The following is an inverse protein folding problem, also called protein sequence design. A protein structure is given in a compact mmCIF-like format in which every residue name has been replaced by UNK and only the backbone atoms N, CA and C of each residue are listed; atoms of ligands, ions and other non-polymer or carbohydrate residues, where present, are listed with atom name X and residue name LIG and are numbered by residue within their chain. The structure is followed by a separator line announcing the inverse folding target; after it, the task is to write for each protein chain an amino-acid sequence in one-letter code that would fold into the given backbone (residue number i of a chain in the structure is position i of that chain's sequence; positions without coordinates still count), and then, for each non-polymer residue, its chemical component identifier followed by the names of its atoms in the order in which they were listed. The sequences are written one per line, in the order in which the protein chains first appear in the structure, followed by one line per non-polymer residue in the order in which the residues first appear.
data_IF_665555870249
#
_entry.id   IF_665555870249
#
_cell.length_a   1.000
_cell.length_b   1.000
_cell.length_c   1.000
_cell.angle_alpha   90.00
_cell.angle_beta   90.00
_cell.angle_gamma   90.00
#
_symmetry.space_group_name_H-M   'P 1'
#
loop_
_entity.id
_entity.type
_entity.pdbx_description
1 polymer ?
#
# COMPACT_ATOMS: atom_id res chain seq x y z
N UNK A 1 -1.49 -9.28 -25.47
CA UNK A 1 -1.51 -7.78 -25.53
C UNK A 1 -1.00 -7.14 -24.90
N UNK A 2 -0.14 -6.40 -25.11
CA UNK A 2 1.16 -5.40 -25.01
C UNK A 2 0.22 -4.03 -24.74
N UNK A 3 -0.26 -4.11 -23.51
CA UNK A 3 -0.39 -2.45 -23.29
C UNK A 3 0.55 -1.50 -23.53
N UNK A 4 0.37 -0.52 -24.58
CA UNK A 4 1.06 1.03 -24.35
C UNK A 4 1.52 1.22 -23.06
N UNK A 5 3.05 1.51 -23.14
CA UNK A 5 3.47 2.43 -21.80
C UNK A 5 2.65 3.57 -21.64
N UNK A 6 2.73 4.17 -20.75
CA UNK A 6 2.56 5.25 -20.54
C UNK A 6 3.14 6.15 -20.13
N UNK A 7 2.89 7.39 -20.78
CA UNK A 7 4.28 8.87 -20.38
C UNK A 7 4.88 8.45 -18.76
N UNK A 8 5.51 8.89 -18.78
CA UNK A 8 6.82 8.31 -17.47
C UNK A 8 6.80 7.11 -16.98
N UNK A 9 6.35 6.03 -17.41
CA UNK A 9 6.61 4.17 -16.70
C UNK A 9 8.72 3.87 -17.04
N UNK A 10 8.65 4.61 -17.85
CA UNK A 10 10.50 4.35 -17.80
C UNK A 10 10.79 5.32 -16.29
N UNK A 11 10.97 6.57 -16.47
CA UNK A 11 10.98 6.91 -15.20
C UNK A 11 10.51 6.17 -13.95
N UNK A 12 9.19 6.15 -13.78
CA UNK A 12 9.29 5.18 -12.74
C UNK A 12 9.41 3.95 -12.33
N UNK A 13 10.20 3.18 -13.71
CA UNK A 13 10.73 1.89 -13.34
C UNK A 13 12.06 2.28 -13.23
N UNK A 14 12.98 3.73 -13.61
CA UNK A 14 14.61 3.98 -13.10
C UNK A 14 14.38 4.43 -11.61
N UNK A 15 12.98 5.12 -10.94
CA UNK A 15 13.33 5.16 -9.64
C UNK A 15 12.81 4.23 -8.87
N UNK A 16 12.34 2.90 -9.21
CA UNK A 16 12.01 1.66 -8.56
C UNK A 16 13.49 1.28 -8.53
N UNK A 17 14.19 1.26 -9.65
CA UNK A 17 15.64 0.47 -9.40
C UNK A 17 16.70 1.48 -8.30
N UNK A 18 16.60 2.70 -8.40
CA UNK A 18 17.21 3.29 -7.24
C UNK A 18 17.27 3.64 -6.05
N UNK A 19 15.33 2.94 -5.64
CA UNK A 19 14.94 2.74 -4.29
C UNK A 19 15.59 0.95 -4.34
N UNK A 20 15.65 0.14 -4.93
CA UNK A 20 16.20 -1.00 -4.55
C UNK A 20 17.66 -0.71 -4.12
N UNK A 21 18.05 -0.03 -4.49
CA UNK A 21 19.93 0.42 -4.47
C UNK A 21 19.99 1.42 -3.37
N UNK A 22 18.77 1.45 -2.39
CA UNK A 22 18.79 2.72 -1.54
C UNK A 22 18.83 3.86 -1.73
N UNK A 23 18.73 4.61 -2.71
CA UNK A 23 19.29 5.61 -3.73
C UNK A 23 18.11 6.35 -3.70
N UNK A 24 17.59 7.16 -2.59
CA UNK A 24 16.21 7.25 -2.46
C UNK A 24 16.16 8.73 -2.41
N UNK A 25 17.35 9.91 -2.79
CA UNK A 25 17.25 11.03 -3.68
C UNK A 25 17.05 10.98 -5.01
N UNK A 26 17.94 9.94 -6.04
CA UNK A 26 17.51 9.36 -7.39
C UNK A 26 16.24 8.66 -7.43
N UNK A 27 15.68 8.08 -6.74
CA UNK A 27 14.28 7.28 -6.93
C UNK A 27 13.27 8.79 -6.65
N UNK A 28 13.02 9.45 -5.93
CA UNK A 28 12.56 10.72 -5.86
C UNK A 28 12.31 11.96 -7.36
N UNK A 29 13.72 11.81 -7.42
CA UNK A 29 13.89 12.85 -8.82
C UNK A 29 13.60 12.18 -10.14
N UNK A 30 13.65 10.72 -10.58
CA UNK A 30 12.80 10.17 -11.52
C UNK A 30 11.18 10.18 -11.15
N UNK A 31 10.69 9.41 -9.44
CA UNK A 31 9.37 9.83 -9.58
C UNK A 31 8.72 10.94 -10.27
N UNK A 32 9.28 12.11 -9.55
CA UNK A 32 8.57 13.46 -10.06
C UNK A 32 8.86 13.66 -11.42
N UNK A 33 10.18 13.23 -12.45
CA UNK A 33 9.66 13.40 -13.61
C UNK A 33 8.42 12.96 -13.98
N UNK A 34 8.42 11.70 -13.37
CA UNK A 34 7.03 10.78 -13.79
C UNK A 34 5.86 11.49 -13.69
N UNK A 35 5.70 11.90 -12.68
CA UNK A 35 4.55 12.59 -12.20
C UNK A 35 4.47 13.97 -12.79
N UNK A 36 5.46 14.72 -13.34
CA UNK A 36 5.11 15.89 -14.43
C UNK A 36 4.61 15.30 -15.72
N UNK A 37 4.80 14.06 -16.27
CA UNK A 37 4.43 13.43 -17.26
C UNK A 37 2.87 13.16 -17.01
N UNK A 38 2.45 13.31 -16.13
CA UNK A 38 1.26 12.55 -15.79
C UNK A 38 0.63 11.35 -15.58
N UNK A 39 1.82 10.65 -14.84
CA UNK A 39 1.77 9.66 -14.32
C UNK A 39 1.36 9.29 -13.10
N UNK A 40 -0.06 8.49 -13.00
CA UNK A 40 0.06 8.55 -11.46
C UNK A 40 0.75 7.80 -10.87
N UNK A 41 1.05 6.61 -11.25
CA UNK A 41 1.84 5.71 -10.23
C UNK A 41 3.29 6.39 -9.95
N UNK A 42 4.29 7.26 -10.53
CA UNK A 42 4.99 8.17 -10.33
C UNK A 42 4.70 9.24 -9.21
N UNK A 43 3.10 10.28 -8.91
CA UNK A 43 2.94 10.82 -8.41
C UNK A 43 2.84 9.81 -6.84
N UNK A 44 2.23 8.86 -7.18
CA UNK A 44 1.72 7.89 -6.15
C UNK A 44 3.62 7.63 -4.94
N UNK A 45 4.28 7.56 -5.58
CA UNK A 45 5.64 6.87 -5.31
C UNK A 45 6.60 8.14 -4.76
N UNK A 46 6.37 9.46 -5.26
CA UNK A 46 7.11 10.69 -4.98
C UNK A 46 6.19 11.07 -3.47
N UNK A 47 4.87 11.13 -3.57
CA UNK A 47 4.17 11.18 -2.34
C UNK A 47 4.50 10.15 -1.21
N UNK A 48 5.21 9.27 -1.30
CA UNK A 48 5.43 8.09 -0.52
C UNK A 48 6.90 8.68 0.11
N UNK A 49 7.62 9.02 -1.37
CA UNK A 49 9.30 9.85 -0.85
C UNK A 49 8.93 10.51 0.34
N UNK A 50 7.45 11.73 0.02
CA UNK A 50 7.27 12.81 0.55
C UNK A 50 6.83 12.68 2.41
N UNK A 51 5.88 11.50 2.39
CA UNK A 51 5.75 10.92 3.45
C UNK A 51 6.33 10.46 4.52
N UNK A 52 7.49 9.60 3.89
CA UNK A 52 8.45 8.92 5.09
C UNK A 52 9.62 9.80 5.15
N UNK A 53 9.57 11.09 4.20
CA UNK A 53 11.22 11.86 4.41
C UNK A 53 12.23 11.23 3.77
N UNK A 54 12.07 10.54 2.56
CA UNK A 54 12.74 9.79 1.91
C UNK A 54 13.76 10.45 0.53
N UNK A 55 14.48 10.81 0.30
CA UNK A 55 15.08 11.43 -0.29
C UNK A 55 14.44 13.15 -0.75
N UNK A 56 13.44 13.16 0.05
CA UNK A 56 12.65 14.26 -0.05
C UNK A 56 13.01 15.00 1.43
N UNK A 57 12.58 16.32 1.69
CA UNK A 57 11.63 16.93 2.84
C UNK A 57 10.56 16.24 3.24
N UNK A 58 10.69 15.07 4.54
CA UNK A 58 9.00 14.94 4.94
C UNK A 58 7.92 15.72 4.75
N UNK A 59 6.94 15.93 4.15
CA UNK A 59 5.84 16.42 4.22
C UNK A 59 4.37 15.65 3.95
N UNK A 60 4.11 15.51 5.03
CA UNK A 60 2.79 14.49 4.93
C UNK A 60 1.31 14.56 4.90
N UNK A 61 1.52 16.70 4.73
CA UNK A 61 -0.06 16.88 4.57
C UNK A 61 -0.09 17.04 2.62
N UNK A 62 1.34 17.29 1.99
CA UNK A 62 1.32 17.59 0.67
C UNK A 62 1.40 16.12 0.51
N UNK A 63 2.01 15.28 0.70
CA UNK A 63 1.88 13.30 0.32
C UNK A 63 0.34 13.28 0.02
N UNK A 64 -0.38 13.41 1.27
CA UNK A 64 -2.01 12.86 1.64
C UNK A 64 -2.48 13.69 0.50
N UNK A 65 -2.62 15.01 -0.37
CA UNK A 65 -2.91 15.83 -1.08
C UNK A 65 -2.71 14.61 -2.50
N UNK A 66 -0.95 14.84 -2.70
CA UNK A 66 -0.88 13.89 -3.89
C UNK A 66 -1.50 12.68 -3.93
N UNK A 67 -1.60 11.72 -3.04
CA UNK A 67 -2.30 10.41 -3.21
C UNK A 67 -3.82 10.42 -3.00
N UNK A 68 -4.71 11.46 -2.32
CA UNK A 68 -6.02 11.64 -3.19
C UNK A 68 -6.20 12.29 -4.86
N UNK A 69 -5.33 12.79 -4.94
CA UNK A 69 -5.15 13.13 -6.97
C UNK A 69 -4.99 11.92 -7.09
N UNK A 70 -3.83 11.25 -7.15
CA UNK A 70 -3.43 9.86 -7.72
C UNK A 70 -4.85 8.87 -7.86
N UNK A 71 -5.39 8.70 -6.30
CA UNK A 71 -6.72 7.61 -6.41
C UNK A 71 -7.49 8.16 -6.88
N UNK A 72 -8.05 9.28 -7.25
CA UNK A 72 -8.81 9.79 -7.96
C UNK A 72 -9.02 9.48 -9.81
N UNK A 73 -7.71 9.00 -9.77
CA UNK A 73 -7.16 8.52 -11.16
C UNK A 73 -7.16 6.99 -11.23
N UNK A 74 -7.51 6.46 -10.19
CA UNK A 74 -7.72 5.18 -9.87
C UNK A 74 -6.49 4.22 -10.15
N UNK A 75 -5.50 5.16 -9.19
CA UNK A 75 -3.96 4.21 -8.44
C UNK A 75 -3.81 3.78 -7.21
N UNK A 76 -3.82 2.58 -7.37
CA UNK A 76 -3.98 1.53 -6.16
C UNK A 76 -2.90 1.83 -5.13
N UNK A 77 -1.96 2.01 -5.68
CA UNK A 77 -0.75 2.56 -4.40
C UNK A 77 -1.62 3.56 -3.47
N UNK A 78 -2.08 4.75 -4.20
CA UNK A 78 -2.68 5.44 -3.69
C UNK A 78 -3.88 5.29 -2.31
N UNK A 79 -4.60 4.57 -2.81
CA UNK A 79 -5.57 3.92 -2.25
C UNK A 79 -4.72 3.31 -0.85
N UNK A 80 -3.79 2.69 -1.24
CA UNK A 80 -3.57 1.64 0.04
C UNK A 80 -2.85 2.53 1.25
N UNK A 81 -2.17 3.52 0.37
CA UNK A 81 -1.10 4.68 1.57
C UNK A 81 -2.05 5.77 2.08
N UNK A 82 -3.13 5.95 1.66
CA UNK A 82 -4.41 6.70 1.68
C UNK A 82 -4.81 6.35 3.01
N UNK A 83 -5.20 4.73 3.23
CA UNK A 83 -5.27 3.87 4.29
C UNK A 83 -4.34 3.53 5.27
N UNK A 84 -3.20 3.27 4.99
CA UNK A 84 -2.30 3.19 6.07
C UNK A 84 -2.18 4.54 7.07
N UNK A 85 -2.31 5.51 6.15
CA UNK A 85 -2.12 7.27 6.70
C UNK A 85 -3.43 7.09 7.78
N UNK A 86 -4.30 6.50 7.01
CA UNK A 86 -6.04 6.77 8.33
C UNK A 86 -5.12 6.01 9.22
N UNK A 87 -5.05 4.74 9.27
CA UNK A 87 -4.59 3.45 10.19
C UNK A 87 -3.73 4.53 11.43
N UNK A 88 -2.94 5.14 10.65
CA UNK A 88 -1.52 5.70 11.81
C UNK A 88 -2.08 6.58 12.26
N UNK A 89 -3.10 7.87 11.69
CA UNK A 89 -4.10 8.29 12.99
C UNK A 89 -5.24 8.07 13.57
N UNK A 90 -5.30 6.38 13.67
CA UNK A 90 -6.39 5.79 14.41
C UNK A 90 -7.55 6.10 13.57
N UNK A 91 -7.90 6.81 12.40
CA UNK A 91 -9.26 5.98 11.52
C UNK A 91 -9.21 4.52 11.24
N UNK A 92 -9.02 3.60 11.95
CA UNK A 92 -9.00 2.11 11.56
C UNK A 92 -10.38 2.08 10.80
N UNK A 93 -11.72 2.44 10.64
CA UNK A 93 -12.77 2.53 10.47
C UNK A 93 -12.81 2.60 8.44
N UNK A 94 -12.46 4.10 8.72
CA UNK A 94 -11.82 4.72 6.91
C UNK A 94 -10.06 3.76 6.42
N UNK A 95 -9.63 3.51 7.44
CA UNK A 95 -8.04 2.48 6.81
C UNK A 95 -8.90 1.25 6.11
N UNK A 96 -10.03 0.55 6.71
CA UNK A 96 -10.65 -0.48 6.14
C UNK A 96 -11.24 -0.54 4.85
N UNK A 97 -11.90 1.12 4.88
CA UNK A 97 -12.83 1.48 3.50
C UNK A 97 -11.71 1.50 2.57
N UNK A 98 -10.53 2.20 2.78
CA UNK A 98 -9.09 2.48 1.32
C UNK A 98 -9.07 1.01 0.76
N UNK A 99 -8.75 0.12 1.81
CA UNK A 99 -8.00 -0.97 1.93
C UNK A 99 -9.01 -1.85 1.01
N UNK A 100 -9.96 -2.11 1.08
CA UNK A 100 -11.22 -2.67 0.54
C UNK A 100 -11.31 -2.42 -1.25
N UNK A 101 -11.06 -0.98 -1.41
CA UNK A 101 -11.45 -0.19 -2.39
C UNK A 101 -9.77 -0.29 -3.11
N UNK A 102 -8.95 -0.10 -2.72
CA UNK A 102 -7.77 -0.82 -3.78
C UNK A 102 -7.45 -2.63 -3.54
N UNK A 103 -8.38 -3.45 -2.79
CA UNK A 103 -8.23 -4.72 -3.48
C UNK A 103 -9.14 -4.83 -4.54
N UNK A 104 -10.34 -4.44 -4.81
CA UNK A 104 -11.23 -4.40 -5.44
C UNK A 104 -10.61 -3.80 -6.76
N UNK A 105 -10.07 -2.25 -6.91
CA UNK A 105 -9.73 -1.70 -8.12
C UNK A 105 -8.61 -2.82 -8.68
N UNK A 106 -7.77 -3.34 -7.18
CA UNK A 106 -6.66 -4.49 -8.06
C UNK A 106 -6.83 -5.72 -8.45
N UNK A 107 -7.72 -6.45 -8.24
CA UNK A 107 -8.78 -7.24 -8.90
C UNK A 107 -8.60 -7.02 -10.53
N UNK A 108 -8.97 -6.49 -10.79
CA UNK A 108 -8.74 -6.19 -12.40
C UNK A 108 -7.78 -5.62 -13.21
N UNK A 109 -6.61 -6.03 -12.31
CA UNK A 109 -5.36 -5.80 -12.63
C UNK A 109 -4.23 -6.94 -12.65
N UNK A 110 -3.34 -7.32 -13.65
CA UNK A 110 -2.71 -9.07 -13.67
C UNK A 110 -1.52 -7.90 -13.20
N UNK A 111 -0.82 -8.99 -11.70
CA UNK A 111 0.86 -8.81 -11.54
C UNK A 111 1.27 -7.63 -10.68
N UNK A 112 -0.20 -7.29 -9.62
CA UNK A 112 -0.03 -6.29 -9.25
C UNK A 112 0.85 -6.24 -7.47
N UNK A 113 2.21 -5.86 -7.61
CA UNK A 113 3.19 -5.93 -6.64
C UNK A 113 2.95 -5.56 -5.29
N UNK A 114 1.70 -4.76 -4.83
CA UNK A 114 0.86 -4.27 -4.11
C UNK A 114 0.06 -5.67 -3.13
N UNK A 115 -0.35 -6.32 -4.34
CA UNK A 115 -1.15 -7.10 -3.62
C UNK A 115 -0.60 -7.88 -2.22
N UNK A 116 0.35 -8.53 -1.55
CA UNK A 116 0.61 -8.89 -0.44
C UNK A 116 0.37 -7.52 0.52
N UNK A 117 0.82 -6.31 0.52
CA UNK A 117 0.63 -5.16 1.20
C UNK A 117 -1.06 -4.98 1.54
N UNK A 118 -1.70 -4.98 0.52
CA UNK A 118 -3.31 -4.86 0.47
C UNK A 118 -3.58 -6.01 1.23
N UNK A 119 -3.23 -7.10 1.47
CA UNK A 119 -3.63 -8.61 1.76
C UNK A 119 -3.64 -8.75 3.26
N UNK A 120 -2.02 -7.84 3.29
CA UNK A 120 -1.54 -7.99 5.18
C UNK A 120 -2.52 -6.49 5.93
N UNK A 121 -2.62 -5.51 5.27
CA UNK A 121 -3.79 -4.09 5.93
C UNK A 121 -5.09 -4.74 5.82
N UNK A 122 -5.55 -5.31 4.97
CA UNK A 122 -6.77 -6.46 4.75
C UNK A 122 -7.24 -7.06 6.38
N UNK A 123 -5.95 -8.07 6.33
CA UNK A 123 -6.06 -8.80 7.24
C UNK A 123 -6.15 -8.04 8.91
N UNK A 124 -4.83 -6.92 9.16
CA UNK A 124 -5.29 -6.06 10.12
C UNK A 124 -6.55 -5.84 10.32
N UNK A 125 -7.03 -5.21 9.26
CA UNK A 125 -8.17 -4.61 9.51
C UNK A 125 -9.30 -5.04 10.05
N UNK A 126 -9.64 -6.48 8.83
CA UNK A 126 -10.34 -7.53 9.08
C UNK A 126 -10.89 -8.15 10.63
N UNK A 127 -9.42 -8.42 11.04
CA UNK A 127 -9.33 -9.14 13.03
C UNK A 127 -10.40 -8.17 13.78
N UNK A 128 -10.30 -6.60 13.48
CA UNK A 128 -10.73 -5.82 14.24
C UNK A 128 -12.58 -5.69 13.97
N UNK A 129 -12.98 -5.88 12.42
CA UNK A 129 -14.17 -5.61 12.13
C UNK A 129 -14.88 -7.17 11.23
N UNK A 130 -14.59 -8.14 11.14
CA UNK A 130 -15.32 -8.88 10.36
C UNK A 130 -15.23 -10.66 11.11
N UNK A 131 -14.07 -11.19 10.47
CA UNK A 131 -13.94 -12.82 10.97
C UNK A 131 -12.32 -13.26 10.84
N UNK A 132 -11.98 -13.75 12.20
CA UNK A 132 -10.49 -14.10 12.36
C UNK A 132 -10.41 -15.27 10.81
N UNK A 133 -11.32 -15.98 10.57
CA UNK A 133 -10.90 -17.01 9.53
C UNK A 133 -10.12 -16.55 7.96
N UNK A 134 -11.16 -15.31 7.87
CA UNK A 134 -10.88 -14.59 6.10
C UNK A 134 -9.35 -13.67 6.79
N UNK A 135 -9.78 -12.76 7.48
CA UNK A 135 -7.83 -12.34 7.92
C UNK A 135 -6.60 -12.88 7.84
N UNK A 136 -7.26 -14.74 8.45
CA UNK A 136 -6.14 -15.52 8.44
C UNK A 136 -5.65 -15.72 7.09
N UNK A 137 -6.61 -16.28 6.27
CA UNK A 137 -6.38 -16.59 4.69
C UNK A 137 -5.68 -14.84 4.01
N UNK A 138 -5.79 -14.23 4.51
CA UNK A 138 -5.01 -12.83 3.81
C UNK A 138 -4.21 -13.02 4.56
N UNK A 139 -3.61 -12.79 5.53
CA UNK A 139 -2.36 -12.78 6.25
C UNK A 139 -1.50 -13.86 5.79
N UNK A 140 -1.68 -15.24 5.64
CA UNK A 140 -1.44 -15.92 4.89
C UNK A 140 -0.64 -15.63 3.65
N UNK A 141 -1.41 -15.22 2.40
CA UNK A 141 -1.10 -14.68 1.30
C UNK A 141 -0.37 -13.64 1.10
N UNK A 142 -0.33 -12.61 2.44
CA UNK A 142 0.24 -11.41 2.37
C UNK A 142 1.98 -12.15 2.60
N UNK A 143 2.11 -13.14 3.47
CA UNK A 143 3.51 -13.83 4.47
C UNK A 143 4.14 -14.07 2.57
N UNK A 144 3.20 -14.86 1.76
CA UNK A 144 3.77 -15.94 0.72
C UNK A 144 4.51 -14.62 -0.14
N UNK A 145 3.65 -13.53 -0.31
CA UNK A 145 3.79 -12.57 -1.38
C UNK A 145 5.20 -11.65 -1.07
N UNK A 146 4.91 -11.10 0.30
CA UNK A 146 5.92 -10.65 0.19
C UNK A 146 7.65 -11.62 0.92
N UNK A 147 7.33 -12.78 1.06
CA UNK A 147 8.55 -13.60 0.94
C UNK A 147 9.34 -14.09 -0.73
N UNK A 148 8.42 -13.24 -1.67
CA UNK A 148 9.06 -13.34 -3.20
C UNK A 148 9.56 -11.95 -3.24
N UNK A 149 8.39 -11.09 -2.57
CA UNK A 149 9.48 -9.60 -2.86
C UNK A 149 10.73 -9.39 -2.03
N UNK A 150 10.76 -9.96 -1.13
CA UNK A 150 11.93 -9.68 -0.43
C UNK A 150 13.28 -10.40 -1.10
N UNK A 151 12.60 -11.47 -1.93
CA UNK A 151 13.94 -12.33 -2.70
C UNK A 151 14.24 -11.42 -4.07
N UNK A 152 13.69 -10.03 -4.60
CA UNK A 152 13.76 -9.46 -5.46
C UNK A 152 14.29 -8.10 -4.67
N UNK A 153 14.19 -8.17 -3.46
CA UNK A 153 14.98 -7.01 -2.71
C UNK A 153 14.15 -5.76 -2.97
N UNK A 154 12.79 -5.88 -3.03
CA UNK A 154 11.80 -4.60 -2.57
C UNK A 154 11.73 -4.27 -1.48
N UNK A 155 12.31 -2.77 -1.49
CA UNK A 155 12.31 -1.82 -0.21
C UNK A 155 10.75 -2.02 1.05
N UNK A 156 11.65 -2.51 2.24
CA UNK A 156 10.51 -3.04 3.00
C UNK A 156 9.80 -3.83 3.34
N UNK A 157 10.15 -4.86 2.35
CA UNK A 157 9.38 -6.60 2.20
C UNK A 157 9.60 -7.27 2.78
N UNK A 158 11.02 -7.23 3.51
CA UNK A 158 11.26 -8.31 4.25
C UNK A 158 10.40 -7.95 5.94
N UNK A 159 10.86 -6.39 6.16
CA UNK A 159 9.97 -6.33 7.28
C UNK A 159 8.51 -6.26 7.02
N UNK A 160 7.94 -6.33 6.00
CA UNK A 160 6.44 -6.62 5.88
C UNK A 160 6.04 -8.10 5.86
N UNK A 161 6.66 -8.96 5.41
CA UNK A 161 6.80 -10.47 6.00
C UNK A 161 6.81 -10.43 7.28
N UNK A 162 7.63 -9.90 8.18
CA UNK A 162 7.58 -9.88 9.37
C UNK A 162 6.95 -9.97 9.90
N UNK A 163 6.00 -8.96 9.65
CA UNK A 163 4.75 -8.39 10.26
C UNK A 163 3.48 -9.16 10.11
N UNK A 164 3.36 -10.10 8.89
CA UNK A 164 2.42 -10.63 7.99
C UNK A 164 2.35 -11.80 9.42
N UNK A 165 3.79 -12.93 9.43
CA UNK A 165 3.70 -13.36 10.11
C UNK A 165 3.50 -13.60 11.51
N UNK A 166 4.03 -12.54 12.33
CA UNK A 166 3.83 -12.00 13.21
C UNK A 166 1.73 -12.26 13.64
N UNK A 167 1.58 -11.23 12.93
CA UNK A 167 -0.10 -11.32 12.29
C UNK A 167 -0.67 -12.73 12.68
N UNK A 168 -0.20 -13.71 12.16
CA UNK A 168 -0.48 -15.48 11.63
C UNK A 168 -0.63 -15.97 13.41
N UNK A 169 1.07 -15.61 13.60
CA UNK A 169 1.16 -16.11 15.34
C UNK A 169 -0.19 -15.25 16.06
N UNK A 170 -0.57 -14.21 16.00
CA UNK A 170 -1.22 -13.93 16.80
C UNK A 170 -2.69 -14.93 16.90
N UNK A 171 -2.95 -14.73 15.34
CA UNK A 171 -4.13 -15.01 15.28
C UNK A 171 -4.39 -16.76 15.58
N UNK A 172 -3.48 -17.37 15.55
CA UNK A 172 -3.30 -18.43 15.89
C UNK A 172 -3.49 -18.63 17.71
N UNK A 173 -2.86 -17.93 18.17
CA UNK A 173 -3.42 -17.89 20.04
C UNK A 173 -4.35 -16.39 20.17
N UNK A 174 -5.80 -17.36 19.71
CA UNK A 174 -6.63 -15.94 19.51
C UNK A 174 -7.17 -15.58 21.31
N UNK A 175 -6.82 -14.65 21.51
CA UNK A 175 -7.50 -13.56 22.94
C UNK A 175 -8.61 -13.40 22.07
N UNK A 176 -10.04 -12.90 23.12
CA UNK A 176 -11.12 -12.48 23.69
C UNK A 176 -11.28 -11.22 22.87
N UNK A 177 -12.11 -11.08 21.84
CA UNK A 177 -12.24 -10.45 20.70
C UNK A 177 -13.38 -9.22 21.55
N UNK A 178 -12.85 -7.82 20.98
CA UNK A 178 -14.02 -6.84 21.67
C UNK A 178 -14.97 -6.85 20.41
N UNK A 179 -16.29 -6.44 20.81
CA UNK A 179 -17.03 -6.10 19.82
C UNK A 179 -17.25 -5.70 18.53
N UNK A 180 -17.59 -6.45 17.29
CA UNK A 180 -17.24 -5.53 16.31
C UNK A 180 -18.06 -4.47 15.61
N UNK A 181 -17.47 -3.33 15.04
CA UNK A 181 -18.43 -2.27 14.50
C UNK A 181 -18.97 -2.67 13.17
N UNK A 182 -20.08 -1.81 13.31
CA UNK A 182 -20.63 -1.83 11.69
C UNK A 182 -19.99 -1.11 10.81
N UNK A 183 -19.33 -2.27 9.92
CA UNK A 183 -19.00 -1.47 8.77
C UNK A 183 -19.85 -0.74 7.34
N UNK A 184 -20.86 -0.90 7.72
CA UNK A 184 -21.60 -0.49 7.02
C UNK A 184 -22.32 1.62 7.30
N UNK A 185 -22.03 1.36 8.59
CA UNK A 185 -22.12 2.66 8.80
C UNK A 185 -20.66 3.74 8.36
N UNK A 186 -19.98 3.63 8.22
CA UNK A 186 -18.69 3.78 7.78
C UNK A 186 -18.75 4.55 6.17
N UNK A 187 -18.13 5.81 6.05
CA UNK A 187 -17.95 6.40 5.23
C UNK A 187 -16.79 6.95 4.63
N UNK A 188 -15.92 6.94 3.48
CA UNK A 188 -15.05 7.81 3.04
C UNK A 188 -15.40 9.06 2.99
N UNK A 189 -14.69 10.28 3.02
CA UNK A 189 -14.95 11.55 2.59
C UNK A 189 -14.29 11.72 1.36
#
# INVERSE_FOLDING_TARGET
GHNPEEPGDEEVEAGREAARAGDWRMAADHYDEAAQQGNAMGLSLLADCLYRGRGEMQNKTEARRMWRTAADHGEVLAMLSLGEDCAARGEAGKALLYYRKARQTAQGMPDIEYTPRICLRLAQAETRYVSAKKAMALAAEAAQGFAILAREKEPDAAELQAEAEQLLREMADPKPRNTAYNIDSLQLD
#
